data_IF_644826313782
#
_entry.id   IF_644826313782
#
_cell.length_a   1.000
_cell.length_b   1.000
_cell.length_c   1.000
_cell.angle_alpha   90.00
_cell.angle_beta   90.00
_cell.angle_gamma   90.00
#
_symmetry.space_group_name_H-M   'P 1'
#
loop_
_entity.id
_entity.type
_entity.pdbx_description
1 polymer ?
#
# COMPACT_ATOMS: atom_id res chain seq x y z
N UNK A 1 -40.75 27.35 9.24
CA UNK A 1 -40.27 26.29 10.04
C UNK A 1 -39.78 24.98 8.80
N UNK A 2 -39.71 25.79 7.56
CA UNK A 2 -38.50 24.65 6.34
C UNK A 2 -37.73 24.92 6.31
N UNK A 3 -36.68 25.74 6.66
CA UNK A 3 -35.04 25.95 7.28
C UNK A 3 -34.76 24.79 7.78
N UNK A 4 -35.64 24.43 9.23
CA UNK A 4 -34.64 23.33 10.11
C UNK A 4 -34.93 21.83 9.31
N UNK A 5 -35.79 21.30 8.71
CA UNK A 5 -35.96 19.95 7.80
C UNK A 5 -34.83 20.29 6.69
N UNK A 6 -34.77 21.00 6.02
CA UNK A 6 -33.38 20.93 4.98
C UNK A 6 -32.53 21.10 5.90
N UNK A 7 -31.85 21.76 7.07
CA UNK A 7 -30.63 21.85 6.98
C UNK A 7 -30.10 20.31 8.13
N UNK A 8 -31.17 19.84 8.36
CA UNK A 8 -31.06 18.17 9.09
C UNK A 8 -30.89 17.58 8.23
N UNK A 9 -32.12 17.46 7.07
CA UNK A 9 -31.28 16.46 5.55
C UNK A 9 -30.06 16.95 4.70
N UNK A 10 -29.63 18.07 4.87
CA UNK A 10 -28.02 18.34 4.21
C UNK A 10 -26.59 17.91 5.41
N UNK A 11 -26.98 18.09 6.77
CA UNK A 11 -26.13 16.92 7.71
C UNK A 11 -26.12 15.58 7.40
N UNK A 12 -27.42 15.26 7.39
CA UNK A 12 -27.47 13.86 7.36
C UNK A 12 -26.62 12.83 5.97
N UNK A 13 -26.84 14.23 4.64
CA UNK A 13 -26.18 13.70 3.51
C UNK A 13 -24.94 14.00 3.38
N UNK A 14 -24.16 14.89 4.12
CA UNK A 14 -23.03 15.20 4.76
C UNK A 14 -22.23 14.00 5.65
N UNK A 15 -22.93 13.71 6.59
CA UNK A 15 -22.64 12.24 7.36
C UNK A 15 -22.38 11.10 6.19
N UNK A 16 -23.36 10.87 5.56
CA UNK A 16 -23.49 9.60 4.60
C UNK A 16 -22.21 9.32 3.70
N UNK A 17 -21.96 10.82 3.01
CA UNK A 17 -21.18 10.95 2.36
C UNK A 17 -19.82 10.55 2.81
N UNK A 18 -19.50 11.25 4.31
CA UNK A 18 -17.92 11.34 4.71
C UNK A 18 -17.67 9.44 5.20
N UNK A 19 -19.20 8.85 5.59
CA UNK A 19 -18.84 6.90 5.76
C UNK A 19 -18.59 6.65 4.55
N UNK A 20 -19.09 6.89 3.68
CA UNK A 20 -18.75 6.30 2.15
C UNK A 20 -17.38 6.85 1.70
N UNK A 21 -16.52 7.96 2.12
CA UNK A 21 -15.52 8.09 1.59
C UNK A 21 -14.71 7.41 2.37
N UNK A 22 -15.03 7.39 3.71
CA UNK A 22 -14.15 6.27 4.63
C UNK A 22 -13.76 5.01 4.54
N UNK A 23 -15.43 4.58 4.12
CA UNK A 23 -15.24 2.77 3.16
C UNK A 23 -14.21 3.16 2.10
N UNK A 24 -14.54 3.71 1.14
CA UNK A 24 -13.90 3.50 -0.44
C UNK A 24 -12.05 4.18 -0.15
N UNK A 25 -11.64 4.65 1.01
CA UNK A 25 -10.48 4.26 1.54
C UNK A 25 -9.95 3.51 2.38
N UNK A 26 -10.54 3.03 2.91
CA UNK A 26 -10.70 1.41 3.80
C UNK A 26 -10.13 0.52 2.52
N UNK A 27 -11.24 0.12 1.41
CA UNK A 27 -10.83 -0.96 0.22
C UNK A 27 -10.21 -0.74 -0.14
N UNK A 28 -9.68 0.97 -0.63
CA UNK A 28 -8.11 1.22 -1.48
C UNK A 28 -7.31 0.72 -0.84
N UNK A 29 -6.95 0.60 0.75
CA UNK A 29 -6.11 -0.03 1.37
C UNK A 29 -5.87 -1.59 1.20
N UNK A 30 -7.34 -2.32 1.56
CA UNK A 30 -7.30 -3.36 1.49
C UNK A 30 -7.03 -4.18 0.26
N UNK A 31 -7.43 -3.57 -0.89
CA UNK A 31 -7.04 -4.20 -1.98
C UNK A 31 -5.40 -4.34 -2.43
N UNK A 32 -4.45 -2.95 -2.22
CA UNK A 32 -3.71 -2.81 -2.39
C UNK A 32 -2.60 -3.56 -1.68
N UNK A 33 -3.07 -4.26 -0.48
CA UNK A 33 -2.03 -4.44 0.60
C UNK A 33 -2.73 -6.29 0.44
N UNK A 34 -3.46 -6.48 0.18
CA UNK A 34 -3.82 -8.17 -0.30
C UNK A 34 -3.47 -7.97 -1.70
N UNK A 35 -2.89 -7.64 -2.94
CA UNK A 35 -2.28 -7.43 -4.12
C UNK A 35 -1.14 -7.52 -3.93
N UNK A 36 -0.15 -6.93 -2.82
CA UNK A 36 0.97 -7.18 -2.73
C UNK A 36 0.94 -8.43 -1.73
N UNK A 37 0.78 -8.37 -0.83
CA UNK A 37 0.66 -9.89 0.19
C UNK A 37 0.36 -11.04 -0.90
N UNK A 38 -0.25 -10.91 -1.79
CA UNK A 38 -0.63 -12.39 -2.91
C UNK A 38 0.73 -12.49 -4.00
N UNK A 39 1.39 -11.35 -4.63
CA UNK A 39 2.01 -11.07 -5.02
C UNK A 39 3.25 -11.63 -4.61
N UNK A 40 3.59 -11.44 -2.70
CA UNK A 40 4.64 -11.76 -2.56
C UNK A 40 4.61 -13.57 -2.04
N UNK A 41 3.09 -14.02 -2.15
CA UNK A 41 2.95 -15.20 -1.39
C UNK A 41 3.75 -16.55 -2.53
N UNK A 42 3.87 -17.98 -2.16
CA UNK A 42 4.63 -18.58 -2.42
C UNK A 42 4.09 -20.12 -1.86
N UNK A 43 4.00 -21.42 -2.57
CA UNK A 43 4.19 -22.68 -1.81
C UNK A 43 4.79 -22.25 -0.82
N UNK A 44 6.15 -21.87 -0.88
CA UNK A 44 7.20 -22.03 0.35
C UNK A 44 6.96 -21.04 1.22
N UNK A 45 6.73 -19.96 1.16
CA UNK A 45 6.63 -19.31 2.12
C UNK A 45 6.08 -17.80 1.90
N UNK A 46 5.68 -16.49 2.40
CA UNK A 46 4.97 -15.17 2.32
C UNK A 46 5.81 -14.37 2.28
N UNK A 47 4.95 -12.97 2.59
CA UNK A 47 5.97 -11.89 2.92
C UNK A 47 6.30 -11.83 4.37
N UNK A 48 7.75 -11.86 4.35
CA UNK A 48 8.06 -12.21 5.71
C UNK A 48 8.16 -10.52 6.82
N UNK A 49 7.35 -10.57 7.39
CA UNK A 49 7.45 -9.26 8.43
C UNK A 49 6.54 -7.79 7.88
N UNK A 50 6.31 -6.85 9.10
CA UNK A 50 5.28 -5.52 8.82
C UNK A 50 6.69 -4.44 8.09
N UNK A 51 7.94 -4.65 8.33
CA UNK A 51 9.01 -3.94 8.11
C UNK A 51 9.15 -4.35 6.47
N UNK A 52 8.75 -5.70 5.99
CA UNK A 52 8.87 -5.84 4.45
C UNK A 52 7.87 -5.18 3.76
N UNK A 53 6.87 -5.16 4.81
CA UNK A 53 5.03 -4.69 3.71
C UNK A 53 5.37 -3.26 3.96
N UNK A 54 6.09 -3.02 4.45
CA UNK A 54 6.08 -0.59 4.90
C UNK A 54 6.82 -0.85 3.68
N UNK A 55 8.12 -0.73 3.77
CA UNK A 55 8.89 -0.80 2.86
C UNK A 55 8.51 -1.17 1.26
N UNK A 56 7.75 -1.98 0.85
CA UNK A 56 7.34 -2.33 -0.16
C UNK A 56 6.14 -1.13 -0.24
N UNK A 57 5.13 -1.36 0.03
CA UNK A 57 4.21 -0.46 0.30
C UNK A 57 4.53 0.46 -0.01
N UNK A 58 5.50 1.61 0.58
CA UNK A 58 6.00 2.76 0.53
C UNK A 58 6.51 3.06 -0.87
N UNK A 59 7.34 1.75 -1.34
CA UNK A 59 7.69 2.09 -2.69
C UNK A 59 7.04 1.83 -3.97
N UNK A 60 5.51 1.52 -3.71
CA UNK A 60 4.38 1.32 -4.20
C UNK A 60 3.66 2.91 -4.18
N UNK A 61 3.07 3.27 -3.18
CA UNK A 61 2.65 4.82 -3.10
C UNK A 61 3.29 5.88 -3.52
N UNK A 62 4.64 5.93 -3.45
CA UNK A 62 5.99 6.65 -4.20
C UNK A 62 6.18 6.66 -5.49
N UNK A 63 6.23 6.40 -6.09
CA UNK A 63 6.99 5.59 -7.33
C UNK A 63 7.52 6.38 -8.24
N UNK A 64 8.01 8.27 -7.89
CA UNK A 64 8.85 8.89 -7.71
C UNK A 64 10.34 8.55 -7.16
N UNK A 65 10.22 7.98 -5.40
CA UNK A 65 10.93 7.43 -5.00
C UNK A 65 11.39 5.43 -5.21
N UNK A 66 10.66 5.10 -5.79
CA UNK A 66 10.98 3.56 -6.61
C UNK A 66 11.57 3.97 -8.04
N UNK A 67 11.33 5.07 -8.75
CA UNK A 67 11.65 5.09 -9.56
C UNK A 67 13.68 5.69 -9.50
N UNK A 68 13.95 6.20 -8.40
CA UNK A 68 15.60 6.60 -7.95
C UNK A 68 16.05 5.60 -7.48
N UNK A 69 15.45 4.17 -6.90
CA UNK A 69 15.78 3.27 -6.77
C UNK A 69 16.24 2.24 -7.57
N UNK A 70 15.45 2.28 -8.83
CA UNK A 70 16.16 1.40 -10.06
C UNK A 70 16.95 1.72 -11.28
N UNK A 71 18.10 1.37 -11.49
CA UNK A 71 19.25 1.13 -11.79
C UNK A 71 19.11 1.75 -13.41
N UNK A 72 18.06 2.12 -13.97
CA UNK A 72 17.70 2.64 -15.18
C UNK A 72 16.86 3.38 -15.14
N UNK A 73 16.33 4.28 -14.03
CA UNK A 73 15.42 5.00 -13.45
C UNK A 73 14.12 4.78 -14.39
N UNK A 74 13.64 5.25 -15.40
CA UNK A 74 12.08 5.50 -15.97
C UNK A 74 12.26 4.52 -16.96
N UNK A 75 13.10 3.69 -17.27
CA UNK A 75 13.50 3.15 -18.49
C UNK A 75 13.80 1.38 -17.43
N UNK A 76 13.28 1.53 -16.44
CA UNK A 76 13.12 -0.01 -15.34
C UNK A 76 11.67 -0.08 -15.15
N UNK A 77 10.51 0.61 -15.96
CA UNK A 77 9.22 0.18 -15.62
C UNK A 77 9.11 -0.57 -16.79
N UNK A 78 8.17 -0.99 -16.48
CA UNK A 78 7.05 -1.97 -17.78
C UNK A 78 6.04 -1.00 -18.25
N UNK A 79 6.06 -1.10 -19.53
CA UNK A 79 5.46 -0.06 -20.56
C UNK A 79 3.91 0.62 -19.73
N UNK A 80 3.88 2.29 -19.92
CA UNK A 80 2.77 2.10 -19.34
C UNK A 80 2.40 2.45 -18.16
N UNK A 81 3.59 1.94 -17.07
CA UNK A 81 3.27 2.21 -15.80
C UNK A 81 4.52 2.87 -14.89
N UNK A 82 4.68 3.73 -15.94
CA UNK A 82 6.23 5.04 -15.09
C UNK A 82 5.07 5.80 -14.53
N UNK A 83 5.79 6.39 -13.42
CA UNK A 83 4.64 7.90 -12.79
C UNK A 83 4.42 8.53 -13.66
N UNK A 84 3.28 9.32 -13.56
CA UNK A 84 2.77 10.02 -14.35
C UNK A 84 3.52 11.30 -13.61
N UNK A 85 3.39 12.83 -14.37
CA UNK A 85 3.49 13.75 -13.71
C UNK A 85 2.74 14.35 -12.37
N UNK A 86 1.94 14.07 -12.23
CA UNK A 86 1.23 14.24 -10.90
C UNK A 86 1.91 13.29 -9.88
N UNK A 87 2.08 12.11 -10.45
CA UNK A 87 2.63 11.28 -9.66
C UNK A 87 3.68 11.82 -8.92
N UNK A 88 4.56 12.19 -9.64
CA UNK A 88 5.83 12.76 -9.66
C UNK A 88 6.04 13.94 -8.20
N UNK A 89 4.85 14.72 -8.61
CA UNK A 89 4.76 15.67 -7.85
C UNK A 89 4.03 15.71 -6.61
N UNK A 90 2.94 14.60 -6.52
CA UNK A 90 1.68 14.33 -5.40
C UNK A 90 2.01 13.04 -5.15
N UNK A 91 1.41 12.45 -4.10
CA UNK A 91 1.55 11.02 -3.91
C UNK A 91 -0.17 10.71 -3.34
N UNK A 92 -0.54 9.89 -3.76
CA UNK A 92 -2.02 9.33 -3.81
C UNK A 92 -2.77 9.33 -2.32
N UNK A 93 -1.64 8.69 -1.22
CA UNK A 93 -2.14 8.56 -0.07
C UNK A 93 -0.80 8.52 0.70
N UNK A 94 -0.29 9.40 1.45
CA UNK A 94 0.72 9.71 2.63
C UNK A 94 0.86 8.81 3.50
N UNK A 95 2.04 8.53 3.59
CA UNK A 95 2.41 7.96 5.30
C UNK A 95 3.06 8.80 5.86
N UNK A 96 2.79 8.55 7.11
CA UNK A 96 3.31 8.90 8.29
C UNK A 96 5.13 8.80 8.79
N UNK A 97 5.74 10.05 9.18
CA UNK A 97 7.26 9.58 9.74
C UNK A 97 7.54 9.27 10.74
N UNK A 98 8.00 8.04 11.22
CA UNK A 98 8.31 6.95 12.35
C UNK A 98 9.44 6.73 12.61
N UNK A 99 10.08 6.31 13.98
CA UNK A 99 11.32 6.01 13.87
C UNK A 99 11.75 4.88 12.91
N UNK A 100 11.25 4.16 12.31
CA UNK A 100 11.82 3.15 11.69
C UNK A 100 11.41 3.50 10.18
N UNK A 101 10.66 4.52 10.08
CA UNK A 101 10.41 5.28 8.59
C UNK A 101 8.91 4.89 8.24
N UNK A 102 8.93 5.32 7.01
CA UNK A 102 7.65 5.51 6.24
C UNK A 102 6.80 4.44 7.14
N UNK A 103 5.10 4.82 7.79
CA UNK A 103 4.18 3.90 8.36
C UNK A 103 3.05 4.49 8.11
N UNK A 104 2.06 3.81 8.33
CA UNK A 104 0.48 3.62 8.00
C UNK A 104 0.28 3.10 9.31
N UNK A 105 -0.60 3.96 10.28
CA UNK A 105 -1.72 3.43 11.41
C UNK A 105 -2.28 2.73 11.31
N UNK A 106 -2.90 2.45 10.00
CA UNK A 106 -4.24 1.72 9.34
C UNK A 106 -3.40 0.14 9.19
N UNK A 107 -2.03 0.21 8.93
CA UNK A 107 -1.64 -1.62 8.51
C UNK A 107 -2.56 -2.47 9.64
N UNK A 108 -2.61 -2.90 11.07
CA UNK A 108 -3.13 -3.40 11.61
C UNK A 108 -4.87 -3.79 11.17
N UNK A 109 -5.58 -2.48 11.12
CA UNK A 109 -7.05 -2.68 11.14
C UNK A 109 -7.45 -3.37 9.11
N UNK A 110 -5.96 -2.69 8.46
CA UNK A 110 -6.32 -3.73 7.34
C UNK A 110 -5.99 -5.32 7.47
N UNK A 111 -4.60 -5.53 7.89
CA UNK A 111 -4.68 -6.71 8.20
C UNK A 111 -5.29 -7.57 8.39
N UNK A 112 -6.09 -7.28 9.90
CA UNK A 112 -6.78 -7.74 10.55
C UNK A 112 -8.43 -8.03 9.66
N UNK A 113 -8.72 -7.00 8.58
CA UNK A 113 -10.07 -7.28 7.71
C UNK A 113 -9.84 -8.25 7.21
N UNK A 114 -8.35 -8.27 6.49
CA UNK A 114 -8.07 -9.19 5.75
C UNK A 114 -8.21 -10.54 5.78
N UNK A 115 -7.53 -11.05 7.04
CA UNK A 115 -7.42 -12.34 7.98
C UNK A 115 -8.99 -12.21 8.48
N UNK A 116 -10.20 -11.30 8.85
CA UNK A 116 -11.29 -11.07 9.11
C UNK A 116 -12.02 -12.04 8.12
N UNK A 117 -11.76 -11.87 7.04
CA UNK A 117 -12.21 -12.25 6.00
C UNK A 117 -11.92 -13.20 5.22
N UNK A 118 -11.08 -14.07 5.80
CA UNK A 118 -10.23 -15.39 5.08
C UNK A 118 -9.54 -15.30 4.04
N UNK A 119 -9.02 -13.79 3.62
CA UNK A 119 -8.05 -13.51 2.36
C UNK A 119 -6.75 -13.81 2.54
N UNK A 120 -6.24 -13.40 3.37
CA UNK A 120 -5.24 -12.90 4.07
C UNK A 120 -4.90 -14.49 5.63
N UNK A 121 -3.80 -15.30 5.76
CA UNK A 121 -3.14 -15.71 7.00
C UNK A 121 -1.85 -14.99 7.53
N UNK A 122 -1.69 -15.51 8.55
CA UNK A 122 -0.31 -14.85 9.19
C UNK A 122 0.19 -15.74 10.13
N UNK A 123 1.42 -16.40 10.44
CA UNK A 123 2.14 -16.76 11.36
C UNK A 123 1.99 -16.10 12.60
N UNK A 124 2.16 -17.12 14.05
CA UNK A 124 2.12 -16.78 15.29
C UNK A 124 3.47 -16.73 15.57
N UNK A 125 4.22 -16.09 15.43
CA UNK A 125 5.96 -15.70 15.28
C UNK A 125 6.16 -14.10 15.70
N UNK A 126 7.19 -13.97 16.26
CA UNK A 126 7.76 -12.49 17.06
C UNK A 126 7.77 -12.28 15.22
N UNK A 127 8.21 -12.94 14.09
CA UNK A 127 8.25 -12.54 13.14
C UNK A 127 7.07 -12.82 12.09
N UNK A 128 6.14 -12.48 11.82
CA UNK A 128 4.68 -12.72 10.98
C UNK A 128 4.80 -13.13 9.81
N UNK A 129 4.78 -13.95 8.92
CA UNK A 129 4.66 -14.19 7.78
C UNK A 129 3.16 -14.11 7.36
N UNK A 130 3.20 -13.02 6.35
CA UNK A 130 1.39 -13.02 5.27
C UNK A 130 1.75 -13.66 4.05
N UNK A 131 0.66 -14.28 4.43
CA UNK A 131 0.46 -15.46 3.22
C UNK A 131 -1.10 -15.10 2.43
N UNK A 132 -1.10 -14.90 1.64
CA UNK A 132 -2.77 -14.91 0.90
C UNK A 132 -3.17 -16.14 0.91
N UNK A 133 -4.01 -16.24 1.29
CA UNK A 133 -5.19 -17.68 0.86
C UNK A 133 -5.34 -18.21 -0.41
N UNK A 134 -6.19 -19.22 -0.83
CA UNK A 134 -6.09 -19.70 -2.45
C UNK A 134 -7.55 -18.40 -2.48
N UNK A 135 -8.38 -18.29 -1.30
CA UNK A 135 -9.45 -17.21 -2.02
C UNK A 135 -8.86 -15.85 -1.89
N UNK A 136 -8.02 -15.38 -0.97
CA UNK A 136 -7.54 -14.17 -1.32
C UNK A 136 -6.37 -13.97 -2.59
N UNK A 137 -5.88 -15.14 -2.93
CA UNK A 137 -5.17 -14.89 -4.17
C UNK A 137 -6.41 -15.25 -5.09
N UNK A 138 -7.24 -15.59 -5.56
CA UNK A 138 -8.43 -15.21 -6.37
C UNK A 138 -9.10 -13.97 -6.67
N UNK A 139 -9.07 -13.48 -5.39
CA UNK A 139 -9.48 -11.92 -5.16
C UNK A 139 -8.86 -10.95 -6.11
N UNK A 140 -7.25 -11.16 -5.65
CA UNK A 140 -6.09 -10.49 -5.76
C UNK A 140 -6.18 -10.60 -7.44
N UNK A 141 -6.13 -11.52 -7.73
CA UNK A 141 -6.10 -12.06 -9.18
C UNK A 141 -7.36 -11.32 -10.06
N UNK A 142 -8.63 -11.15 -9.79
CA UNK A 142 -9.80 -10.67 -10.25
C UNK A 142 -9.69 -9.11 -10.00
N UNK A 143 -8.49 -8.47 -8.56
CA UNK A 143 -8.71 -7.18 -8.58
C UNK A 143 -7.61 -6.60 -9.87
N UNK A 144 -6.17 -7.67 -9.79
CA UNK A 144 -5.26 -7.57 -10.79
C UNK A 144 -5.96 -6.61 -12.38
N UNK A 145 -6.69 -7.77 -12.87
CA UNK A 145 -6.99 -7.54 -14.34
C UNK A 145 -8.13 -6.26 -14.46
N UNK A 146 -8.77 -5.10 -13.04
CA UNK A 146 -9.66 -4.44 -13.61
C UNK A 146 -8.72 -3.12 -13.91
N UNK A 147 -9.34 -2.17 -14.64
CA UNK A 147 -8.26 -0.99 -15.45
C UNK A 147 -7.89 -0.47 -13.98
N UNK A 148 -8.77 -0.21 -12.79
CA UNK A 148 -7.98 0.61 -11.79
C UNK A 148 -6.83 -0.01 -11.32
N UNK A 149 -6.53 -0.98 -10.92
CA UNK A 149 -5.63 -1.40 -10.55
C UNK A 149 -4.88 -2.27 -11.08
N UNK A 150 -4.86 -2.41 -12.28
CA UNK A 150 -3.86 -3.03 -13.89
C UNK A 150 -2.36 -2.54 -13.14
N UNK A 151 -2.60 -1.04 -13.05
CA UNK A 151 -1.15 -0.21 -13.02
C UNK A 151 -0.76 -0.72 -12.02
N UNK A 152 -1.07 -0.50 -10.86
CA UNK A 152 -0.92 -1.22 -9.02
C UNK A 152 -0.26 -2.40 -9.57
N UNK A 153 -0.73 -3.51 -10.18
CA UNK A 153 -0.63 -4.81 -9.82
C UNK A 153 0.74 -5.06 -11.16
N UNK A 154 1.04 -4.00 -11.70
CA UNK A 154 2.31 -4.27 -12.36
C UNK A 154 3.33 -3.64 -11.87
N UNK A 155 3.31 -2.57 -11.51
CA UNK A 155 4.04 -2.25 -10.29
C UNK A 155 4.75 -2.83 -9.38
N UNK A 156 3.55 -3.48 -8.58
CA UNK A 156 3.90 -4.57 -7.64
C UNK A 156 4.65 -6.11 -8.14
N UNK A 157 4.71 -6.34 -9.19
CA UNK A 157 5.45 -7.45 -10.05
C UNK A 157 6.75 -6.71 -10.61
N UNK A 158 6.69 -5.57 -10.50
CA UNK A 158 8.31 -4.81 -10.60
C UNK A 158 8.65 -4.99 -9.39
N UNK A 159 8.25 -4.34 -8.09
CA UNK A 159 9.00 -4.80 -7.02
C UNK A 159 8.97 -6.24 -6.32
N UNK A 160 8.36 -6.89 -6.54
CA UNK A 160 8.72 -8.51 -6.37
C UNK A 160 9.96 -8.84 -7.28
N UNK A 161 10.44 -8.22 -8.79
CA UNK A 161 11.62 -8.31 -9.36
C UNK A 161 12.49 -7.96 -8.88
N UNK A 162 12.43 -6.48 -8.61
CA UNK A 162 13.89 -5.71 -8.26
C UNK A 162 14.15 -5.81 -6.38
N UNK A 163 12.98 -5.86 -5.65
CA UNK A 163 13.07 -5.23 -4.07
C UNK A 163 12.64 -6.48 -3.24
N UNK A 164 12.24 -8.08 -3.80
CA UNK A 164 12.12 -9.26 -3.04
C UNK A 164 13.56 -9.14 -2.04
N UNK A 165 13.68 -8.35 -0.77
CA UNK A 165 14.66 -8.66 -0.30
C UNK A 165 13.99 -8.99 1.22
N UNK A 166 14.99 -8.78 2.31
CA UNK A 166 14.56 -8.48 3.75
C UNK A 166 14.08 -7.11 4.06
N UNK A 167 13.26 -7.05 5.30
CA UNK A 167 13.24 -5.94 5.70
C UNK A 167 13.33 -5.13 6.15
N UNK A 168 14.81 -5.33 6.66
CA UNK A 168 16.49 -4.96 7.07
C UNK A 168 17.21 -4.11 5.88
N UNK A 169 17.61 -5.31 5.10
CA UNK A 169 17.97 -4.69 3.36
C UNK A 169 16.84 -3.53 2.42
N UNK A 170 15.85 -3.93 2.46
CA UNK A 170 15.47 -2.60 2.26
C UNK A 170 14.91 -1.60 3.02
N UNK A 171 15.02 -1.21 4.20
CA UNK A 171 15.28 -0.48 5.04
C UNK A 171 16.48 0.34 4.64
N UNK A 172 17.15 -0.17 5.05
CA UNK A 172 18.98 0.29 4.84
C UNK A 172 18.92 0.85 3.23
N UNK A 173 18.75 0.07 2.34
CA UNK A 173 18.52 0.64 1.11
C UNK A 173 17.51 2.04 1.20
N UNK A 174 16.52 2.43 1.28
CA UNK A 174 16.03 3.49 1.34
C UNK A 174 16.50 4.20 2.46
N UNK A 175 17.15 3.96 3.34
CA UNK A 175 18.08 4.90 4.42
C UNK A 175 18.88 5.65 3.49
N UNK A 176 19.56 5.29 2.90
CA UNK A 176 21.32 5.29 1.83
C UNK A 176 21.23 6.27 0.72
N UNK A 177 19.66 5.31 0.18
CA UNK A 177 19.58 6.08 -0.94
C UNK A 177 18.48 7.38 -1.65
N UNK A 178 17.54 7.20 0.02
CA UNK A 178 16.50 8.51 -0.55
C UNK A 178 16.41 9.17 0.87
N UNK A 179 17.88 9.86 1.39
CA UNK A 179 17.93 10.30 2.41
C UNK A 179 16.63 11.63 2.89
N UNK A 180 15.90 12.17 1.85
CA UNK A 180 15.31 13.19 1.60
C UNK A 180 13.82 12.41 2.37
N UNK A 181 13.70 11.59 2.00
CA UNK A 181 12.11 10.79 2.50
C UNK A 181 12.55 9.92 3.64
N UNK A 182 13.43 10.00 4.45
CA UNK A 182 13.98 9.46 6.20
C UNK A 182 14.10 10.46 6.94
N UNK A 183 14.99 11.51 6.11
CA UNK A 183 14.97 12.94 7.11
C UNK A 183 14.35 13.57 6.96
N UNK A 184 13.14 13.28 7.38
CA UNK A 184 12.33 14.59 7.59
C UNK A 184 11.44 14.27 9.38
N UNK A 185 10.78 15.75 10.18
CA UNK A 185 10.55 15.32 11.69
C UNK A 185 9.68 14.06 11.84
N UNK A 186 9.48 13.95 13.19
CA UNK A 186 8.94 12.75 13.42
C UNK A 186 7.43 12.98 13.31
N UNK A 187 6.46 12.10 13.13
CA UNK A 187 5.55 12.39 12.78
C UNK A 187 5.03 13.65 12.32
N UNK A 188 5.81 13.99 11.06
CA UNK A 188 5.05 14.29 9.57
C UNK A 188 4.58 13.77 8.59
N UNK A 189 3.82 13.80 7.45
CA UNK A 189 3.43 13.39 6.56
C UNK A 189 4.86 13.39 5.74
N UNK A 190 4.92 12.53 4.87
CA UNK A 190 5.96 12.46 3.35
C UNK A 190 5.49 12.05 2.58
#
# INVERSE_FOLDING_TARGET
MTHSADFETAVARMRTQRRQAEQREVHYHEARILLLISQFTTPKGGLDGLTKLAKLDFLLRYPAMLERLLPAGEASWPAGTAPTSPERLAVESRMTRYKYGPWDQRYYSVLGSLAARGLIVYSNSARAEFRATPQGAAAAASLAITPEWAVVASRIKLLRRRFNKSGSALKNLIYDRLPDAVDRPWRTEI
#
